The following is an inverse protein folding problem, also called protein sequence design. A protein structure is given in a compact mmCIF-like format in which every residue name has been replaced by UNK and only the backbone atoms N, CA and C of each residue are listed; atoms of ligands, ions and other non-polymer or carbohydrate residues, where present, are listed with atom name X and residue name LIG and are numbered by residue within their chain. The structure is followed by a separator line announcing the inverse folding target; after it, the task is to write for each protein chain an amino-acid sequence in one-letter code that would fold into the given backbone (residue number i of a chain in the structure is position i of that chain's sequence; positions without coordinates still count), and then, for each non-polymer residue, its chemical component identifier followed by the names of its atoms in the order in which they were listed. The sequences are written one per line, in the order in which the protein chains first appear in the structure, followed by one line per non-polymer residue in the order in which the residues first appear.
data_IF_123488981166
#
_entry.id   IF_123488981166
#
_cell.length_a   1.000
_cell.length_b   1.000
_cell.length_c   1.000
_cell.angle_alpha   90.00
_cell.angle_beta   90.00
_cell.angle_gamma   90.00
#
_symmetry.space_group_name_H-M   'P 1'
#
loop_
_entity.id
_entity.type
_entity.pdbx_description
1 polymer ?
#
# COMPACT_ATOMS: atom_id res chain seq x y z
N UNK A 1 61.34 17.06 -16.19
CA UNK A 1 60.30 17.81 -15.70
C UNK A 1 58.79 17.03 -15.93
N UNK A 2 58.49 16.58 -14.70
CA UNK A 2 56.90 15.80 -14.59
C UNK A 2 55.65 17.14 -14.13
N UNK A 3 55.03 16.87 -15.37
CA UNK A 3 53.71 18.13 -15.52
C UNK A 3 52.73 17.57 -14.24
N UNK A 4 52.49 17.27 -13.05
CA UNK A 4 51.42 17.56 -12.69
C UNK A 4 50.04 17.97 -12.85
N UNK A 5 49.01 17.39 -13.62
CA UNK A 5 48.14 18.13 -13.79
C UNK A 5 46.75 17.33 -12.55
N UNK A 6 46.66 18.81 -11.47
CA UNK A 6 45.12 18.60 -10.96
C UNK A 6 43.85 18.59 -11.70
N UNK A 7 43.18 17.16 -11.40
CA UNK A 7 41.87 16.93 -11.59
C UNK A 7 41.43 17.33 -11.28
N UNK A 8 40.24 18.54 -11.08
CA UNK A 8 39.26 18.97 -10.08
C UNK A 8 38.10 18.42 -10.46
N UNK A 9 37.55 16.92 -9.64
CA UNK A 9 36.29 16.42 -9.46
C UNK A 9 35.47 17.17 -8.76
N UNK A 10 34.64 17.84 -10.33
CA UNK A 10 32.91 18.35 -9.90
C UNK A 10 32.04 17.29 -9.80
N UNK A 11 31.58 17.32 -8.43
CA UNK A 11 30.99 16.40 -8.04
C UNK A 11 29.45 16.66 -8.13
N UNK A 12 28.86 16.16 -9.05
CA UNK A 12 27.38 16.24 -9.32
C UNK A 12 26.64 15.52 -8.62
N UNK A 13 26.06 16.16 -7.29
CA UNK A 13 25.20 15.65 -7.08
C UNK A 13 23.46 15.77 -7.61
N UNK A 14 23.16 14.28 -7.70
CA UNK A 14 22.33 14.00 -8.44
C UNK A 14 21.34 13.54 -7.19
N UNK A 15 20.20 14.59 -7.64
CA UNK A 15 18.67 14.61 -6.73
C UNK A 15 18.14 13.97 -7.27
N UNK A 16 18.14 12.60 -6.43
CA UNK A 16 17.32 11.47 -7.16
C UNK A 16 16.11 11.77 -6.06
N UNK A 17 14.84 12.17 -7.01
CA UNK A 17 13.44 12.15 -6.70
C UNK A 17 12.95 11.06 -6.24
N UNK A 18 12.75 10.57 -5.38
CA UNK A 18 12.00 9.56 -4.93
C UNK A 18 10.40 9.59 -5.52
N UNK A 19 10.43 8.95 -6.34
CA UNK A 19 8.66 8.95 -6.74
C UNK A 19 8.13 7.75 -5.57
N UNK A 20 7.12 8.12 -5.38
CA UNK A 20 6.29 7.54 -4.69
C UNK A 20 6.38 5.91 -4.58
N UNK A 21 6.52 5.61 -3.86
CA UNK A 21 6.37 4.29 -3.68
C UNK A 21 4.81 3.05 -4.49
N UNK A 22 3.97 4.24 -4.84
CA UNK A 22 2.49 3.39 -5.13
C UNK A 22 1.85 4.49 -6.03
N UNK A 23 1.60 3.81 -7.00
CA UNK A 23 0.10 5.25 -7.90
C UNK A 23 -0.78 5.01 -7.40
N UNK A 24 -1.14 6.29 -7.59
CA UNK A 24 -3.35 5.88 -7.68
C UNK A 24 -4.22 5.11 -8.35
N UNK A 25 -4.61 3.93 -7.78
CA UNK A 25 -5.44 3.05 -8.62
C UNK A 25 -6.55 4.16 -9.73
N UNK A 26 -6.84 5.39 -8.64
CA UNK A 26 -8.13 5.91 -9.71
C UNK A 26 -9.35 5.42 -8.98
N UNK A 27 -9.29 4.69 -7.90
CA UNK A 27 -10.40 4.25 -7.01
C UNK A 27 -11.73 5.31 -5.92
N UNK A 28 -10.59 6.70 -5.91
CA UNK A 28 -11.23 7.64 -5.31
C UNK A 28 -10.72 7.52 -3.76
N UNK A 29 -11.05 9.06 -2.67
CA UNK A 29 -10.79 8.72 -1.25
C UNK A 29 -12.21 7.91 -0.95
N UNK A 30 -11.91 7.45 0.35
CA UNK A 30 -13.34 7.14 1.14
C UNK A 30 -13.29 8.29 2.21
N UNK A 31 -14.20 8.47 2.13
CA UNK A 31 -15.21 9.67 3.03
C UNK A 31 -14.99 9.42 4.58
N UNK A 32 -15.25 8.94 4.79
CA UNK A 32 -14.68 8.21 6.22
C UNK A 32 -13.05 7.96 6.45
N UNK A 33 -12.31 7.72 5.61
CA UNK A 33 -11.30 7.98 5.54
C UNK A 33 -10.13 9.17 6.14
N UNK A 34 -10.77 9.94 6.87
CA UNK A 34 -10.15 11.40 7.59
C UNK A 34 -8.42 11.43 7.20
N UNK A 35 -8.40 12.76 6.26
CA UNK A 35 -6.64 12.54 6.07
C UNK A 35 -6.48 11.95 4.41
N UNK A 36 -7.31 10.88 4.19
CA UNK A 36 -7.12 10.04 2.85
C UNK A 36 -6.68 11.23 1.94
N UNK A 37 -5.82 11.18 0.62
CA UNK A 37 -6.08 12.06 -0.66
C UNK A 37 -5.48 11.11 -1.76
N UNK A 38 -5.73 11.28 -2.86
CA UNK A 38 -4.86 10.87 -4.22
C UNK A 38 -3.69 11.19 -4.46
N UNK A 39 -3.14 12.78 -4.36
CA UNK A 39 -1.92 13.05 -3.85
C UNK A 39 -0.85 12.49 -3.18
N UNK A 40 -0.15 11.33 -4.06
CA UNK A 40 1.03 10.89 -2.95
C UNK A 40 2.26 11.45 -2.89
N UNK A 41 2.96 11.64 -1.28
CA UNK A 41 3.65 12.31 -1.52
C UNK A 41 5.18 11.01 -0.82
N UNK A 42 6.40 11.19 -0.70
CA UNK A 42 7.34 10.66 -0.52
C UNK A 42 7.59 10.50 0.88
N UNK A 43 6.66 11.66 1.68
CA UNK A 43 6.44 11.13 3.34
C UNK A 43 5.32 10.75 3.52
N UNK A 44 4.03 10.11 3.22
CA UNK A 44 2.82 10.67 3.17
C UNK A 44 1.92 8.98 3.45
N UNK A 45 3.20 8.08 2.75
CA UNK A 45 2.62 6.65 2.59
C UNK A 45 1.17 6.46 1.29
N UNK A 46 1.52 5.79 1.31
CA UNK A 46 0.17 5.20 -0.19
C UNK A 46 -1.44 5.72 0.30
N UNK A 47 -1.94 6.54 -0.25
CA UNK A 47 -3.12 7.26 0.32
C UNK A 47 -3.19 8.61 0.74
N UNK A 48 -1.84 9.11 1.07
CA UNK A 48 -1.59 10.69 1.99
C UNK A 48 -0.56 11.20 1.49
N UNK A 49 -0.65 12.35 2.01
CA UNK A 49 0.20 13.74 2.26
C UNK A 49 0.92 13.42 2.81
N UNK A 50 2.12 14.69 2.72
CA UNK A 50 2.48 15.03 3.69
C UNK A 50 1.76 16.08 5.23
N UNK A 51 0.74 15.90 5.56
CA UNK A 51 -0.20 16.18 6.90
C UNK A 51 -1.01 15.67 6.91
N UNK A 52 -1.11 14.51 6.02
CA UNK A 52 -2.25 13.67 6.66
C UNK A 52 -1.73 12.40 5.94
N UNK A 53 -0.45 12.04 6.32
CA UNK A 53 -0.11 10.78 5.97
C UNK A 53 -1.09 9.39 6.63
N UNK A 54 -0.50 8.47 5.77
CA UNK A 54 -1.17 7.00 6.02
C UNK A 54 -0.82 6.21 6.66
N UNK A 55 0.52 6.55 7.29
CA UNK A 55 1.38 6.06 8.50
C UNK A 55 0.30 7.02 9.96
N UNK A 56 -0.13 8.32 9.54
CA UNK A 56 -0.86 9.08 10.56
C UNK A 56 -2.13 8.28 11.18
N UNK A 57 -2.90 8.15 10.10
CA UNK A 57 -4.15 7.27 9.66
C UNK A 57 -3.65 5.96 10.60
N UNK A 58 -3.07 4.93 9.46
CA UNK A 58 -2.58 3.68 10.53
C UNK A 58 -2.80 3.96 12.26
N UNK A 59 -1.40 4.36 12.85
CA UNK A 59 -1.63 5.27 13.84
C UNK A 59 -2.06 6.09 14.26
N UNK A 60 -3.57 6.06 14.02
CA UNK A 60 -4.58 7.12 15.07
C UNK A 60 -4.98 5.78 15.52
N UNK A 61 -5.38 6.39 17.35
CA UNK A 61 -5.80 5.50 18.52
C UNK A 61 -3.85 4.72 19.08
N UNK A 62 -2.84 5.54 18.47
CA UNK A 62 -1.92 4.66 19.15
C UNK A 62 -1.23 6.33 20.59
N UNK A 63 -1.88 6.19 21.97
CA UNK A 63 -1.77 7.10 22.72
C UNK A 63 -1.26 6.69 23.99
N UNK A 64 -0.29 5.53 24.01
CA UNK A 64 0.41 5.38 24.93
C UNK A 64 0.37 4.11 25.83
N UNK A 65 -1.02 3.69 25.97
CA UNK A 65 -1.51 2.08 26.56
C UNK A 65 -1.87 1.24 25.61
N UNK A 66 -1.43 1.39 24.26
CA UNK A 66 -1.74 0.28 23.32
C UNK A 66 -2.21 1.23 21.93
N UNK A 67 -2.60 0.49 21.18
CA UNK A 67 -3.64 0.72 20.04
C UNK A 67 -4.92 0.56 20.19
N UNK A 68 -5.49 1.71 20.14
CA UNK A 68 -7.08 1.83 20.21
C UNK A 68 -7.84 2.22 18.75
N UNK A 69 -7.90 2.07 17.69
CA UNK A 69 -8.39 2.27 16.20
C UNK A 69 -9.49 2.38 16.15
N UNK A 70 -9.85 3.50 15.52
CA UNK A 70 -10.82 3.81 15.03
C UNK A 70 -11.49 2.64 14.25
N UNK A 71 -12.67 2.21 14.74
CA UNK A 71 -13.37 1.69 13.83
C UNK A 71 -13.50 2.02 12.68
N UNK A 72 -13.48 0.68 11.47
CA UNK A 72 -13.41 0.17 10.27
C UNK A 72 -14.43 -0.55 10.19
N UNK A 73 -15.57 -0.67 9.40
CA UNK A 73 -16.33 -1.57 8.61
C UNK A 73 -15.95 -2.30 7.42
N UNK A 74 -15.66 -3.69 7.26
CA UNK A 74 -15.60 -3.94 5.48
C UNK A 74 -16.08 -3.11 4.58
N UNK A 75 -17.56 -2.50 4.62
CA UNK A 75 -17.90 -1.70 3.78
C UNK A 75 -17.52 -0.30 3.09
N UNK A 76 -16.59 -0.06 4.49
CA UNK A 76 -15.90 1.31 4.08
C UNK A 76 -15.12 1.04 3.56
N UNK A 77 -14.11 -0.06 3.29
CA UNK A 77 -13.26 -0.32 2.17
C UNK A 77 -13.27 0.00 1.09
N UNK A 78 -12.51 0.94 0.26
CA UNK A 78 -12.30 1.16 -1.40
C UNK A 78 -11.63 0.07 -1.83
N UNK A 79 -11.88 -1.02 -2.59
CA UNK A 79 -10.70 -1.84 -3.35
C UNK A 79 -11.16 -2.14 -5.01
N UNK A 80 -10.43 -2.50 -5.43
CA UNK A 80 -10.13 -3.28 -6.99
C UNK A 80 -10.94 -4.38 -7.12
N UNK A 81 -11.48 -4.85 -8.05
CA UNK A 81 -13.01 -5.96 -8.14
C UNK A 81 -11.29 -6.95 -8.31
N UNK A 82 -11.63 -8.68 -8.06
CA UNK A 82 -11.26 -9.59 -8.03
C UNK A 82 -10.13 -9.80 -9.50
N UNK A 83 -11.26 -9.63 -10.67
CA UNK A 83 -10.40 -9.60 -11.75
C UNK A 83 -9.68 -8.37 -11.97
N UNK A 84 -9.54 -7.38 -11.67
CA UNK A 84 -8.80 -6.24 -11.69
C UNK A 84 -7.04 -6.22 -10.66
N UNK A 85 -7.57 -7.09 -9.35
CA UNK A 85 -6.64 -8.04 -8.80
C UNK A 85 -5.61 -8.71 -9.58
N UNK A 86 -6.01 -9.72 -9.78
CA UNK A 86 -5.80 -11.18 -10.43
C UNK A 86 -4.86 -10.47 -12.19
N UNK A 87 -4.99 -9.27 -12.64
CA UNK A 87 -4.58 -9.10 -13.75
C UNK A 87 -2.97 -8.07 -13.84
N UNK A 88 -3.02 -7.75 -12.22
CA UNK A 88 -1.76 -7.33 -11.17
C UNK A 88 -0.71 -7.65 -10.41
N UNK A 89 -0.93 -7.57 -9.24
CA UNK A 89 0.27 -7.84 -8.34
C UNK A 89 -0.46 -8.56 -7.75
N UNK A 90 -1.60 -9.36 -7.99
CA UNK A 90 -2.89 -9.98 -7.23
C UNK A 90 -2.36 -11.66 -7.92
N UNK A 91 -2.04 -11.69 -8.61
CA UNK A 91 -1.55 -12.52 -10.14
C UNK A 91 -1.20 -13.67 -8.68
N UNK A 92 -0.18 -14.05 -8.21
CA UNK A 92 0.09 -15.29 -7.52
C UNK A 92 -1.13 -15.96 -6.84
N UNK A 93 -2.28 -15.21 -6.21
CA UNK A 93 -3.30 -15.23 -5.18
C UNK A 93 -4.30 -16.02 -6.06
N UNK A 94 -4.15 -16.12 -7.28
CA UNK A 94 -5.02 -16.41 -8.26
C UNK A 94 -5.43 -18.71 -8.30
N UNK A 95 -4.37 -19.03 -8.03
CA UNK A 95 -4.26 -20.42 -7.63
C UNK A 95 -5.11 -21.12 -6.99
N UNK A 96 -5.50 -20.03 -5.40
CA UNK A 96 -6.47 -19.94 -4.57
C UNK A 96 -7.73 -19.38 -4.84
N UNK A 97 -8.24 -18.64 -5.75
CA UNK A 97 -9.23 -18.33 -6.09
C UNK A 97 -11.00 -18.94 -5.66
N UNK A 98 -10.68 -20.18 -5.51
CA UNK A 98 -11.93 -21.11 -5.18
C UNK A 98 -11.77 -21.12 -3.53
N UNK A 99 -10.90 -20.86 -2.91
CA UNK A 99 -11.32 -20.65 -1.18
C UNK A 99 -11.84 -19.52 -1.51
N UNK A 100 -11.00 -18.54 -1.56
CA UNK A 100 -11.76 -16.93 -1.20
C UNK A 100 -13.54 -17.12 -2.04
N UNK A 101 -13.66 -17.48 -3.40
CA UNK A 101 -15.05 -17.34 -3.66
C UNK A 101 -15.86 -18.16 -2.15
N UNK A 102 -15.16 -19.41 -1.52
CA UNK A 102 -15.81 -20.55 -0.86
C UNK A 102 -16.32 -19.22 0.35
N UNK A 103 -15.07 -18.97 0.79
CA UNK A 103 -15.04 -18.16 2.10
C UNK A 103 -15.23 -16.93 2.47
N UNK A 104 -15.92 -15.86 1.13
CA UNK A 104 -16.42 -14.96 0.88
C UNK A 104 -18.13 -15.24 0.96
N UNK A 105 -18.70 -16.28 0.09
CA UNK A 105 -19.81 -16.55 0.45
C UNK A 105 -19.99 -16.93 1.75
N UNK A 106 -19.34 -17.93 2.63
CA UNK A 106 -19.87 -18.45 3.82
C UNK A 106 -19.96 -17.65 4.58
N UNK A 107 -18.93 -16.31 4.82
CA UNK A 107 -18.63 -15.16 5.63
C UNK A 107 -19.07 -13.84 4.97
N UNK A 108 -19.90 -13.44 4.14
CA UNK A 108 -20.40 -12.67 3.81
C UNK A 108 -19.23 -11.25 3.77
N UNK A 109 -18.25 -12.01 2.71
CA UNK A 109 -16.81 -10.83 2.98
C UNK A 109 -16.66 -11.05 0.99
N UNK A 110 -16.50 -10.00 0.57
CA UNK A 110 -16.15 -9.30 -0.79
C UNK A 110 -14.40 -10.87 -0.86
N UNK A 111 -14.66 -11.45 -1.80
CA UNK A 111 -13.41 -12.86 -1.83
C UNK A 111 -12.56 -11.72 -2.07
N UNK A 112 -12.22 -10.50 -3.40
CA UNK A 112 -11.04 -10.00 -3.18
C UNK A 112 -10.20 -9.11 -1.61
N UNK A 113 -10.97 -9.03 -0.86
CA UNK A 113 -10.43 -8.64 0.38
C UNK A 113 -9.52 -10.01 1.07
N UNK A 114 -9.90 -10.60 0.93
CA UNK A 114 -9.39 -12.17 1.65
C UNK A 114 -8.39 -12.37 0.42
N UNK A 115 -8.47 -12.58 -0.68
CA UNK A 115 -7.11 -12.64 -1.70
C UNK A 115 -5.95 -11.53 -1.33
N UNK A 116 -6.40 -10.04 -1.25
CA UNK A 116 -5.51 -8.86 -0.71
C UNK A 116 -4.65 -9.43 0.68
N UNK A 117 -5.23 -9.31 1.48
CA UNK A 117 -4.89 -10.41 2.54
C UNK A 117 -4.30 -11.19 2.42
N UNK A 118 -4.41 -12.04 2.13
CA UNK A 118 -3.36 -13.74 1.44
C UNK A 118 -1.79 -12.84 0.60
N UNK A 119 -2.21 -11.95 0.03
CA UNK A 119 -1.28 -11.32 -0.57
C UNK A 119 0.26 -10.52 0.35
N UNK A 120 -0.81 -9.72 1.52
CA UNK A 120 0.15 -8.86 2.32
C UNK A 120 0.70 -9.86 2.99
N UNK A 121 -0.05 -10.95 3.93
CA UNK A 121 0.60 -11.91 4.53
C UNK A 121 1.74 -12.90 4.08
N UNK A 122 1.64 -13.20 2.99
CA UNK A 122 2.66 -14.08 2.79
C UNK A 122 2.59 -14.41 1.34
N UNK A 123 2.40 -13.15 0.76
CA UNK A 123 2.61 -12.85 -1.17
C UNK A 123 1.99 -14.49 -1.92
N UNK A 124 0.58 -14.77 -1.37
CA UNK A 124 0.32 -15.71 -1.83
C UNK A 124 0.91 -17.18 -1.52
N UNK A 125 2.04 -17.23 -0.87
CA UNK A 125 2.82 -18.63 -0.50
C UNK A 125 2.16 -19.00 0.80
N UNK A 126 1.59 -20.35 0.32
CA UNK A 126 1.33 -21.42 1.35
C UNK A 126 2.10 -21.90 2.46
N UNK A 127 3.25 -21.63 2.32
CA UNK A 127 4.48 -22.01 3.12
C UNK A 127 5.41 -20.84 3.59
N UNK A 128 4.42 -19.66 3.44
CA UNK A 128 5.43 -18.60 4.30
C UNK A 128 4.93 -18.33 5.60
N UNK A 129 5.90 -18.28 6.27
CA UNK A 129 5.84 -17.84 8.16
C UNK A 129 7.01 -18.07 8.58
#
# INVERSE_FOLDING_TARGET
MRHTKTLTAASLALLTCAAAQSADPGLGVNSNAQGATEQVTPGGGPNGSQMHSSEDWLNTGIDGDGWNPPFMALGDIIHVDLNTFYSGFGSPCQQYDQYFQSAGSQYNVDPVILAIIAMQESSCNADAG
#
